data_IF_891812960623
#
_entry.id   IF_891812960623
#
_cell.length_a   1.000
_cell.length_b   1.000
_cell.length_c   1.000
_cell.angle_alpha   90.00
_cell.angle_beta   90.00
_cell.angle_gamma   90.00
#
_symmetry.space_group_name_H-M   'P 1'
#
loop_
_entity.id
_entity.type
_entity.pdbx_description
1 polymer ?
#
# COMPACT_ATOMS: atom_id res chain seq x y z
N UNK A 1 -39.07 157.26 -124.28
CA UNK A 1 -37.27 157.87 -125.06
C UNK A 1 -36.32 157.42 -123.87
N UNK A 2 -34.78 157.25 -124.48
CA UNK A 2 -33.65 156.95 -123.56
C UNK A 2 -33.58 157.81 -122.38
N UNK A 3 -33.72 157.20 -121.38
CA UNK A 3 -33.47 158.56 -119.76
C UNK A 3 -32.20 158.92 -120.17
N UNK A 4 -31.03 158.79 -120.85
CA UNK A 4 -29.78 159.29 -120.82
C UNK A 4 -30.20 159.90 -122.05
N UNK A 5 -29.82 159.52 -123.00
CA UNK A 5 -29.44 160.12 -124.73
C UNK A 5 -30.58 160.84 -125.01
N UNK A 6 -32.07 160.19 -125.00
CA UNK A 6 -33.65 161.32 -125.51
C UNK A 6 -34.00 160.63 -126.36
N UNK A 7 -32.96 159.31 -127.22
CA UNK A 7 -33.46 158.80 -128.35
C UNK A 7 -34.74 157.94 -128.13
N UNK A 8 -35.69 157.30 -129.16
CA UNK A 8 -36.37 156.71 -128.97
C UNK A 8 -35.98 155.04 -128.69
N UNK A 9 -36.32 154.30 -127.42
CA UNK A 9 -36.07 153.13 -127.07
C UNK A 9 -36.99 152.12 -127.74
N UNK A 10 -36.45 151.05 -128.47
CA UNK A 10 -37.34 149.47 -129.12
C UNK A 10 -36.84 148.95 -127.97
N UNK A 11 -38.63 149.22 -127.39
CA UNK A 11 -38.90 148.31 -126.43
C UNK A 11 -39.34 147.04 -126.78
N UNK A 12 -39.10 145.88 -125.95
CA UNK A 12 -39.21 144.68 -125.82
C UNK A 12 -40.80 144.57 -125.90
N UNK A 13 -41.84 143.44 -126.63
CA UNK A 13 -42.71 142.82 -126.67
C UNK A 13 -43.15 141.86 -125.86
N UNK A 14 -43.39 142.03 -124.23
CA UNK A 14 -43.49 141.03 -123.56
C UNK A 14 -43.96 141.69 -122.11
N UNK A 15 -43.84 140.90 -121.70
CA UNK A 15 -43.96 141.38 -119.82
C UNK A 15 -42.35 141.22 -119.44
N UNK A 16 -42.29 142.37 -119.01
CA UNK A 16 -41.17 142.31 -118.72
C UNK A 16 -41.01 144.15 -117.86
N UNK A 17 -39.80 144.51 -117.33
CA UNK A 17 -39.95 145.70 -116.68
C UNK A 17 -39.38 146.64 -118.25
N UNK A 18 -39.92 148.20 -118.79
CA UNK A 18 -39.70 148.32 -120.11
C UNK A 18 -37.89 148.71 -119.76
N UNK A 19 -37.87 148.82 -121.29
CA UNK A 19 -36.04 149.25 -121.04
C UNK A 19 -35.85 150.73 -120.74
N UNK A 20 -34.97 151.29 -120.08
CA UNK A 20 -35.09 152.71 -120.10
C UNK A 20 -33.70 153.37 -120.51
N UNK A 21 -32.73 152.66 -120.82
CA UNK A 21 -32.37 153.08 -122.04
C UNK A 21 -31.78 152.42 -123.17
N UNK A 22 -31.16 152.85 -124.06
CA UNK A 22 -31.48 152.20 -125.68
C UNK A 22 -29.96 151.60 -125.37
N UNK A 23 -30.27 150.17 -126.57
CA UNK A 23 -29.32 149.26 -126.59
C UNK A 23 -28.19 149.74 -127.50
N UNK A 24 -28.35 150.14 -128.50
CA UNK A 24 -28.57 150.08 -130.14
C UNK A 24 -26.64 151.19 -130.25
N UNK A 25 -25.88 151.19 -129.06
CA UNK A 25 -24.68 151.70 -128.85
C UNK A 25 -23.92 150.98 -127.55
N UNK A 26 -23.44 149.48 -127.39
CA UNK A 26 -22.66 148.57 -126.27
C UNK A 26 -23.20 148.97 -125.47
N UNK A 27 -24.84 149.44 -125.21
CA UNK A 27 -24.78 149.54 -123.50
C UNK A 27 -24.36 150.70 -122.94
N UNK A 28 -23.78 151.94 -123.91
CA UNK A 28 -23.15 153.15 -123.96
C UNK A 28 -23.92 154.05 -123.08
N UNK A 29 -25.04 154.39 -123.25
CA UNK A 29 -25.72 154.83 -122.35
C UNK A 29 -26.55 154.73 -120.79
N UNK A 30 -26.52 153.19 -120.73
CA UNK A 30 -26.66 152.24 -119.69
C UNK A 30 -25.31 152.69 -118.60
N UNK A 31 -23.96 152.45 -119.36
CA UNK A 31 -22.74 152.78 -118.91
C UNK A 31 -22.71 153.91 -118.46
N UNK A 32 -23.05 154.96 -119.16
CA UNK A 32 -22.50 156.23 -119.03
C UNK A 32 -23.96 156.85 -117.72
N UNK A 33 -25.11 156.33 -117.40
CA UNK A 33 -26.08 156.83 -117.08
C UNK A 33 -25.23 155.91 -115.63
N UNK A 34 -24.88 155.13 -115.05
CA UNK A 34 -24.35 154.20 -114.38
C UNK A 34 -23.09 154.68 -114.12
N UNK A 35 -22.04 155.38 -114.88
CA UNK A 35 -20.61 156.31 -114.04
C UNK A 35 -21.33 157.42 -113.66
N UNK A 36 -22.51 158.12 -114.62
CA UNK A 36 -22.97 159.33 -113.92
C UNK A 36 -23.54 158.92 -112.36
N UNK A 37 -24.35 158.39 -112.57
CA UNK A 37 -24.56 157.91 -110.96
C UNK A 37 -23.73 157.78 -110.08
N UNK A 38 -22.62 156.44 -110.36
CA UNK A 38 -21.10 156.56 -109.89
C UNK A 38 -20.41 158.08 -109.35
N UNK A 39 -20.59 158.19 -110.36
CA UNK A 39 -19.60 159.81 -110.43
C UNK A 39 -20.10 160.86 -109.33
N UNK A 40 -21.90 160.76 -109.06
CA UNK A 40 -22.79 161.76 -108.40
C UNK A 40 -22.88 160.88 -106.92
N UNK A 41 -22.65 159.49 -106.66
CA UNK A 41 -22.11 158.65 -105.66
C UNK A 41 -21.02 158.84 -104.93
N UNK A 42 -20.16 159.38 -105.95
CA UNK A 42 -18.34 159.31 -105.47
C UNK A 42 -17.94 160.49 -105.96
N UNK A 43 -18.92 161.61 -105.92
CA UNK A 43 -18.22 163.05 -106.12
C UNK A 43 -17.55 163.62 -104.74
N UNK A 44 -16.56 164.44 -104.56
CA UNK A 44 -16.36 164.78 -103.37
C UNK A 44 -16.45 166.01 -103.31
N UNK A 45 -16.91 166.16 -101.77
CA UNK A 45 -17.76 167.23 -101.26
C UNK A 45 -19.35 166.50 -100.31
N UNK A 46 -20.51 167.68 -100.32
CA UNK A 46 -21.36 167.19 -99.81
C UNK A 46 -22.23 166.72 -100.38
N UNK A 47 -22.72 166.76 -101.65
CA UNK A 47 -23.57 165.86 -102.45
C UNK A 47 -23.16 164.42 -102.39
N UNK A 48 -21.98 163.99 -102.82
CA UNK A 48 -21.34 162.43 -102.45
C UNK A 48 -21.82 161.95 -101.42
N UNK A 49 -21.58 162.69 -100.22
CA UNK A 49 -22.03 162.83 -98.52
C UNK A 49 -23.32 161.99 -98.36
N UNK A 50 -23.95 163.34 -99.33
CA UNK A 50 -25.39 163.47 -98.98
C UNK A 50 -26.05 161.90 -100.10
N UNK A 51 -25.94 161.47 -101.08
CA UNK A 51 -25.87 160.52 -101.94
C UNK A 51 -25.61 159.01 -101.20
N UNK A 52 -24.32 158.89 -100.12
CA UNK A 52 -24.00 157.69 -100.16
C UNK A 52 -25.16 157.66 -98.54
N UNK A 53 -25.13 158.50 -97.58
CA UNK A 53 -26.34 159.00 -96.56
C UNK A 53 -27.78 158.07 -96.98
N UNK A 54 -28.09 158.57 -98.52
CA UNK A 54 -28.95 157.98 -98.90
C UNK A 54 -29.61 156.65 -99.05
N UNK A 55 -28.41 156.28 -99.76
CA UNK A 55 -28.02 154.13 -100.12
C UNK A 55 -27.92 153.74 -98.65
N UNK A 56 -27.64 154.91 -97.36
CA UNK A 56 -27.25 153.81 -96.21
C UNK A 56 -28.96 153.55 -95.56
N UNK A 57 -29.48 154.84 -95.63
CA UNK A 57 -30.95 155.00 -95.32
C UNK A 57 -31.79 153.64 -96.05
N UNK A 58 -31.94 153.70 -97.42
CA UNK A 58 -32.37 152.50 -97.91
C UNK A 58 -31.80 150.98 -97.32
N UNK A 59 -30.92 150.97 -97.31
CA UNK A 59 -30.61 149.52 -96.77
C UNK A 59 -31.06 149.57 -95.50
N UNK A 60 -31.07 150.62 -94.25
CA UNK A 60 -31.03 150.79 -93.21
C UNK A 60 -33.31 150.18 -93.19
N UNK A 61 -33.52 150.74 -94.03
CA UNK A 61 -35.17 150.82 -94.43
C UNK A 61 -35.34 149.12 -94.71
N UNK A 62 -34.51 148.91 -95.80
CA UNK A 62 -34.42 147.47 -96.20
C UNK A 62 -34.51 146.04 -95.10
N UNK A 63 -33.55 146.48 -94.18
CA UNK A 63 -33.08 145.66 -92.68
C UNK A 63 -34.35 145.80 -92.15
N UNK A 64 -34.83 147.30 -91.45
CA UNK A 64 -35.75 147.21 -90.62
C UNK A 64 -37.00 146.42 -91.17
N UNK A 65 -37.35 146.74 -92.51
CA UNK A 65 -38.18 146.26 -92.95
C UNK A 65 -38.50 144.22 -92.94
N UNK A 66 -37.22 143.90 -93.49
CA UNK A 66 -36.59 142.65 -93.20
C UNK A 66 -36.94 142.23 -91.84
N UNK A 67 -36.26 142.79 -90.85
CA UNK A 67 -36.70 142.41 -89.24
C UNK A 67 -37.80 142.96 -89.17
N UNK A 68 -38.81 143.88 -89.20
CA UNK A 68 -40.09 143.87 -89.20
C UNK A 68 -41.08 142.72 -90.06
N UNK A 69 -40.42 142.38 -91.10
CA UNK A 69 -41.18 141.15 -91.07
C UNK A 69 -40.78 139.47 -90.67
N UNK A 70 -39.64 139.52 -90.15
CA UNK A 70 -39.64 138.50 -89.57
C UNK A 70 -39.88 138.61 -88.01
N UNK A 71 -39.94 139.96 -87.36
CA UNK A 71 -40.73 140.00 -86.06
C UNK A 71 -42.06 140.09 -86.18
N UNK A 72 -42.55 140.29 -87.47
CA UNK A 72 -44.57 140.19 -87.66
C UNK A 72 -44.40 138.85 -87.97
N UNK A 73 -43.64 137.85 -88.53
CA UNK A 73 -43.93 136.50 -88.82
C UNK A 73 -43.77 135.83 -87.21
N UNK A 74 -42.76 136.11 -86.92
CA UNK A 74 -42.63 135.55 -85.22
C UNK A 74 -43.92 135.86 -84.21
N UNK A 75 -44.37 137.14 -84.11
CA UNK A 75 -45.06 138.12 -82.91
C UNK A 75 -46.48 137.79 -84.11
N UNK A 76 -46.89 137.01 -84.99
CA UNK A 76 -48.11 136.97 -85.55
C UNK A 76 -48.66 135.52 -84.88
N UNK A 77 -50.07 135.41 -84.50
CA UNK A 77 -50.31 134.38 -84.01
C UNK A 77 -50.20 132.96 -84.18
N UNK A 78 -50.30 132.98 -85.89
CA UNK A 78 -49.15 131.76 -86.40
C UNK A 78 -48.18 131.23 -86.24
N UNK A 79 -47.13 132.46 -85.86
CA UNK A 79 -45.70 131.91 -85.43
C UNK A 79 -45.72 131.66 -84.28
N UNK A 80 -46.39 132.57 -82.99
CA UNK A 80 -46.31 132.11 -81.72
C UNK A 80 -47.09 130.68 -81.39
N UNK A 81 -48.44 130.17 -81.84
CA UNK A 81 -48.71 129.26 -81.97
C UNK A 81 -47.96 127.92 -82.96
N UNK A 82 -46.91 127.95 -84.24
CA UNK A 82 -45.94 127.72 -83.84
C UNK A 82 -44.76 126.96 -82.98
N UNK A 83 -44.44 128.25 -82.30
CA UNK A 83 -43.22 127.98 -81.41
C UNK A 83 -44.10 127.22 -79.57
N UNK A 84 -45.28 127.72 -80.02
CA UNK A 84 -46.00 126.88 -78.88
C UNK A 84 -45.93 125.10 -79.35
N UNK A 85 -46.55 125.33 -80.18
CA UNK A 85 -46.32 123.73 -80.55
C UNK A 85 -45.40 122.90 -81.00
N UNK A 86 -44.32 123.23 -80.86
CA UNK A 86 -42.80 122.86 -80.53
C UNK A 86 -42.13 123.15 -79.38
N UNK A 87 -42.61 123.78 -78.65
CA UNK A 87 -42.05 123.46 -77.03
C UNK A 87 -43.07 122.68 -76.77
N UNK A 88 -44.11 122.77 -76.63
CA UNK A 88 -45.54 121.19 -76.76
C UNK A 88 -44.82 120.13 -76.96
N UNK A 89 -44.17 119.76 -78.33
CA UNK A 89 -43.68 119.00 -78.59
C UNK A 89 -42.27 118.40 -78.03
N UNK A 90 -41.34 119.14 -77.60
CA UNK A 90 -40.38 119.13 -77.05
C UNK A 90 -40.69 118.82 -75.62
N UNK A 91 -41.48 119.52 -75.00
CA UNK A 91 -41.71 118.54 -73.47
C UNK A 91 -42.24 117.46 -73.57
N UNK A 92 -43.27 117.51 -74.74
CA UNK A 92 -44.14 115.26 -74.61
C UNK A 92 -42.97 114.64 -74.84
N UNK A 93 -41.80 114.50 -75.51
CA UNK A 93 -40.76 114.18 -75.86
C UNK A 93 -39.63 114.18 -75.26
N UNK A 94 -39.74 115.14 -74.16
CA UNK A 94 -38.66 114.78 -72.74
C UNK A 94 -39.88 114.03 -71.87
N UNK A 95 -41.29 114.11 -71.59
CA UNK A 95 -41.86 113.07 -70.70
C UNK A 95 -41.67 111.93 -71.30
N UNK A 96 -41.90 111.45 -72.59
CA UNK A 96 -42.49 110.44 -72.41
C UNK A 96 -40.30 109.71 -72.66
N UNK A 97 -39.73 110.27 -72.50
CA UNK A 97 -38.07 110.10 -72.59
C UNK A 97 -38.25 109.78 -70.93
N UNK A 98 -38.60 110.58 -70.02
CA UNK A 98 -38.41 110.33 -68.90
C UNK A 98 -39.68 109.19 -68.74
N UNK A 99 -40.03 108.93 -68.71
CA UNK A 99 -41.15 107.80 -68.99
C UNK A 99 -40.87 106.70 -69.11
N UNK A 100 -40.14 106.85 -70.39
CA UNK A 100 -38.82 105.39 -70.82
C UNK A 100 -37.46 105.09 -69.75
N UNK A 101 -37.08 105.80 -69.20
CA UNK A 101 -35.92 105.76 -68.58
C UNK A 101 -36.45 105.44 -66.85
N UNK A 102 -38.15 105.69 -66.66
CA UNK A 102 -38.54 105.46 -64.68
C UNK A 102 -38.82 104.03 -65.20
N UNK A 103 -39.52 103.47 -66.54
CA UNK A 103 -39.93 101.66 -66.94
C UNK A 103 -38.45 101.07 -67.11
N UNK A 104 -37.82 101.75 -67.66
CA UNK A 104 -36.23 100.97 -67.50
C UNK A 104 -35.40 100.75 -66.12
N UNK A 105 -35.79 101.93 -65.49
CA UNK A 105 -35.09 101.61 -63.89
C UNK A 105 -36.29 101.08 -63.15
N UNK A 106 -37.30 100.94 -63.15
CA UNK A 106 -38.28 99.84 -62.86
C UNK A 106 -37.96 98.07 -63.26
N UNK A 107 -37.89 97.77 -64.15
CA UNK A 107 -37.70 96.98 -64.67
C UNK A 107 -36.08 96.40 -64.57
N UNK A 108 -35.20 97.33 -64.39
CA UNK A 108 -33.68 96.96 -63.72
C UNK A 108 -33.71 96.76 -62.27
N UNK A 109 -34.97 97.14 -61.62
CA UNK A 109 -34.86 97.04 -60.07
C UNK A 109 -35.46 95.53 -60.01
N UNK A 110 -36.55 95.08 -60.60
CA UNK A 110 -37.39 93.53 -60.75
C UNK A 110 -36.36 92.81 -60.96
N UNK A 111 -35.61 92.75 -62.51
CA UNK A 111 -34.96 91.93 -62.01
C UNK A 111 -33.40 91.66 -61.42
N UNK A 112 -33.09 92.72 -60.69
CA UNK A 112 -32.41 92.62 -59.81
C UNK A 112 -32.74 92.17 -58.26
N UNK A 113 -34.14 92.43 -58.15
CA UNK A 113 -34.67 91.64 -56.72
C UNK A 113 -35.01 90.15 -57.01
N UNK A 114 -35.20 89.75 -58.15
CA UNK A 114 -35.40 88.63 -58.77
C UNK A 114 -34.24 87.88 -58.63
N UNK A 115 -32.93 88.29 -59.08
CA UNK A 115 -31.47 87.73 -58.90
C UNK A 115 -30.98 87.77 -57.58
N UNK A 116 -31.85 88.96 -56.98
CA UNK A 116 -31.13 88.30 -55.44
C UNK A 116 -31.84 87.81 -54.42
N UNK A 117 -33.21 86.73 -54.92
CA UNK A 117 -34.18 85.81 -54.59
C UNK A 117 -33.41 84.60 -54.74
N UNK A 118 -32.95 84.13 -56.17
CA UNK A 118 -32.56 83.33 -56.68
C UNK A 118 -31.05 83.37 -55.39
N UNK A 119 -30.50 84.08 -55.79
CA UNK A 119 -29.02 83.67 -54.98
C UNK A 119 -29.11 84.13 -53.58
N UNK A 120 -30.76 84.10 -52.81
CA UNK A 120 -30.39 83.95 -51.43
C UNK A 120 -31.15 81.98 -51.24
N UNK A 121 -32.01 81.93 -52.52
CA UNK A 121 -31.94 80.24 -52.49
C UNK A 121 -31.58 79.38 -52.50
N UNK A 122 -30.05 79.88 -53.52
CA UNK A 122 -29.32 78.81 -53.78
C UNK A 122 -27.55 79.31 -52.52
N UNK A 123 -28.09 79.93 -51.91
CA UNK A 123 -27.07 80.47 -50.46
C UNK A 123 -27.87 79.29 -49.59
N UNK A 124 -29.38 79.67 -49.68
CA UNK A 124 -29.51 78.70 -48.50
C UNK A 124 -29.72 76.96 -48.87
N UNK A 125 -29.69 76.45 -50.24
CA UNK A 125 -29.47 75.48 -50.37
C UNK A 125 -28.18 74.91 -50.20
N UNK A 126 -27.04 75.96 -50.60
CA UNK A 126 -25.96 75.30 -50.32
C UNK A 126 -25.50 75.47 -48.82
N UNK A 127 -26.14 75.86 -47.84
CA UNK A 127 -26.26 76.20 -46.52
C UNK A 127 -26.52 74.84 -45.83
N UNK A 128 -27.86 74.12 -46.27
CA UNK A 128 -28.19 73.08 -46.44
C UNK A 128 -28.00 71.96 -46.80
N UNK A 129 -27.10 71.84 -48.01
CA UNK A 129 -26.20 70.74 -48.47
C UNK A 129 -25.30 70.45 -47.21
N UNK A 130 -24.20 71.71 -46.92
CA UNK A 130 -23.44 71.69 -46.47
C UNK A 130 -23.49 70.96 -44.70
N UNK A 131 -24.91 71.24 -44.29
CA UNK A 131 -25.24 71.04 -42.45
C UNK A 131 -25.06 69.42 -43.20
N UNK A 132 -25.75 68.83 -44.03
CA UNK A 132 -26.21 67.77 -44.02
C UNK A 132 -24.74 67.12 -44.43
N UNK A 133 -23.87 67.33 -45.24
CA UNK A 133 -22.85 66.94 -45.30
C UNK A 133 -21.90 66.95 -43.88
N UNK A 134 -22.19 67.45 -42.98
CA UNK A 134 -21.82 67.59 -41.93
C UNK A 134 -22.42 66.37 -41.28
N UNK A 135 -23.66 66.07 -41.23
CA UNK A 135 -24.29 65.53 -40.63
C UNK A 135 -23.49 64.19 -40.33
N UNK A 136 -23.65 63.80 -42.08
CA UNK A 136 -22.90 62.58 -42.32
C UNK A 136 -22.19 62.49 -42.24
N UNK A 137 -21.01 63.22 -42.21
CA UNK A 137 -19.73 63.11 -41.76
C UNK A 137 -19.21 62.98 -40.21
N UNK A 138 -19.99 63.17 -39.49
CA UNK A 138 -20.27 63.19 -38.15
C UNK A 138 -20.70 61.89 -37.69
N UNK A 139 -22.00 61.09 -38.47
CA UNK A 139 -22.10 59.94 -38.41
C UNK A 139 -21.34 58.80 -38.94
N UNK A 140 -20.37 58.98 -39.73
CA UNK A 140 -19.81 58.21 -40.46
C UNK A 140 -18.28 58.40 -39.27
N UNK A 141 -18.13 59.42 -38.41
CA UNK A 141 -17.07 58.89 -37.43
C UNK A 141 -17.55 58.78 -36.32
N UNK A 142 -18.77 58.68 -35.91
CA UNK A 142 -19.41 57.80 -35.07
C UNK A 142 -19.53 56.30 -35.35
N UNK A 143 -19.85 56.01 -36.41
CA UNK A 143 -19.77 54.53 -36.55
C UNK A 143 -18.16 54.13 -37.08
N UNK A 144 -17.26 54.51 -37.81
CA UNK A 144 -15.61 54.49 -37.48
C UNK A 144 -15.31 54.43 -35.63
N UNK A 145 -16.00 54.99 -35.07
CA UNK A 145 -15.10 54.68 -33.60
C UNK A 145 -15.58 53.39 -32.93
N UNK A 146 -17.54 53.26 -33.37
CA UNK A 146 -17.94 51.92 -32.54
C UNK A 146 -17.16 51.13 -32.95
N UNK A 147 -16.84 50.98 -34.39
CA UNK A 147 -16.27 49.89 -34.79
C UNK A 147 -14.65 49.54 -34.21
N UNK A 148 -13.78 50.75 -34.02
CA UNK A 148 -12.43 50.45 -33.41
C UNK A 148 -12.94 50.11 -32.21
N UNK A 149 -13.75 50.65 -31.01
CA UNK A 149 -14.07 49.89 -29.52
C UNK A 149 -14.59 48.48 -29.95
N UNK A 150 -15.19 48.16 -30.89
CA UNK A 150 -15.52 46.34 -30.99
C UNK A 150 -14.51 45.75 -31.50
N UNK A 151 -13.32 46.16 -32.89
CA UNK A 151 -12.12 45.51 -32.90
C UNK A 151 -11.51 45.52 -31.64
N UNK A 152 -11.66 46.35 -30.87
CA UNK A 152 -10.77 46.30 -29.20
C UNK A 152 -10.93 45.61 -28.50
N UNK A 153 -12.15 45.71 -27.93
CA UNK A 153 -12.66 44.69 -27.55
C UNK A 153 -12.76 43.08 -27.72
N UNK A 154 -13.11 42.90 -29.31
CA UNK A 154 -12.78 41.97 -30.01
C UNK A 154 -11.14 41.29 -29.25
N UNK A 155 -10.08 42.21 -29.63
CA UNK A 155 -8.61 41.71 -29.65
C UNK A 155 -8.77 41.29 -27.85
N UNK A 156 -9.39 42.32 -27.13
CA UNK A 156 -8.83 41.77 -25.54
C UNK A 156 -9.60 40.33 -25.07
N UNK A 157 -10.68 40.32 -25.47
CA UNK A 157 -11.49 39.01 -25.27
C UNK A 157 -10.57 38.01 -26.22
N UNK A 158 -9.56 37.88 -26.76
CA UNK A 158 -8.58 37.17 -27.82
C UNK A 158 -7.58 36.73 -26.69
N UNK A 159 -6.81 38.09 -26.34
CA UNK A 159 -6.08 37.75 -25.71
C UNK A 159 -6.44 37.19 -23.94
N UNK A 160 -7.75 37.34 -23.16
CA UNK A 160 -7.85 36.66 -22.61
C UNK A 160 -8.12 35.35 -22.66
N UNK A 161 -8.60 34.99 -23.77
CA UNK A 161 -9.40 33.41 -24.10
C UNK A 161 -7.81 32.68 -24.48
N UNK A 162 -6.07 33.35 -25.06
CA UNK A 162 -5.00 32.58 -25.18
C UNK A 162 -4.71 32.25 -23.24
N UNK A 163 -5.03 33.78 -22.96
CA UNK A 163 -4.04 33.21 -21.18
C UNK A 163 -4.84 32.50 -21.17
N UNK A 164 -6.23 32.58 -20.71
CA UNK A 164 -7.29 30.92 -20.50
C UNK A 164 -6.77 29.63 -21.09
N UNK A 165 -6.20 29.64 -21.79
CA UNK A 165 -5.90 28.50 -23.05
C UNK A 165 -4.33 28.03 -21.94
N UNK A 166 -3.57 29.44 -22.04
CA UNK A 166 -2.32 29.31 -21.66
C UNK A 166 -2.17 28.45 -20.38
N UNK A 167 -3.03 28.64 -19.20
CA UNK A 167 -3.23 28.33 -17.88
C UNK A 167 -3.81 26.99 -17.87
N UNK A 168 -4.61 26.47 -19.09
CA UNK A 168 -4.84 25.25 -19.34
C UNK A 168 -4.24 24.23 -19.39
N UNK A 169 -2.95 24.54 -20.73
CA UNK A 169 -2.00 23.67 -20.90
C UNK A 169 -1.28 23.80 -19.77
N UNK A 170 -0.84 24.71 -18.77
CA UNK A 170 0.27 24.59 -18.02
C UNK A 170 -0.19 24.01 -16.86
N UNK A 171 -1.96 23.70 -16.64
CA UNK A 171 -2.32 22.69 -15.34
C UNK A 171 -2.45 21.29 -16.20
N UNK A 172 -2.69 21.20 -16.76
CA UNK A 172 -2.44 19.69 -18.00
C UNK A 172 -1.10 19.27 -17.93
N UNK A 173 0.19 19.76 -18.09
CA UNK A 173 1.81 19.45 -17.99
C UNK A 173 1.73 19.38 -16.49
N UNK A 174 1.43 20.32 -15.21
CA UNK A 174 1.37 19.72 -14.38
C UNK A 174 0.21 18.83 -13.66
N UNK A 175 -0.47 18.25 -14.17
CA UNK A 175 -1.25 16.92 -13.67
C UNK A 175 -0.54 15.70 -14.26
N UNK A 176 0.12 16.08 -15.69
CA UNK A 176 0.39 14.66 -16.08
C UNK A 176 2.02 14.59 -15.24
N UNK A 177 2.81 15.57 -14.96
CA UNK A 177 3.92 15.56 -14.32
C UNK A 177 3.55 14.55 -13.04
N UNK A 178 2.33 14.97 -12.22
CA UNK A 178 2.02 14.70 -11.07
C UNK A 178 1.74 13.15 -11.22
N UNK A 179 1.25 13.04 -11.79
CA UNK A 179 0.91 11.43 -12.73
C UNK A 179 2.04 10.46 -12.85
N UNK A 180 2.56 11.48 -13.53
CA UNK A 180 3.97 10.53 -14.06
C UNK A 180 5.22 10.27 -12.30
N UNK A 181 5.24 11.19 -11.70
CA UNK A 181 5.63 11.22 -10.35
C UNK A 181 4.82 10.03 -9.19
N UNK A 182 3.41 9.93 -9.48
CA UNK A 182 2.68 8.80 -8.85
C UNK A 182 3.32 7.42 -9.07
N UNK A 183 3.18 7.21 -10.77
CA UNK A 183 3.37 6.10 -11.51
C UNK A 183 4.68 5.81 -10.99
N UNK A 184 5.67 6.19 -10.93
CA UNK A 184 6.76 6.08 -10.23
C UNK A 184 7.28 5.80 -8.70
N UNK A 185 6.32 6.59 -7.70
CA UNK A 185 6.45 5.83 -6.60
C UNK A 185 5.66 4.43 -6.35
N UNK A 186 5.07 4.20 -7.51
CA UNK A 186 3.74 2.95 -7.64
C UNK A 186 4.60 1.78 -8.17
N UNK A 187 5.44 2.06 -8.81
CA UNK A 187 6.56 1.69 -9.60
C UNK A 187 7.60 0.90 -7.66
N UNK A 188 8.36 1.94 -7.51
CA UNK A 188 8.99 1.40 -6.33
C UNK A 188 8.63 0.71 -5.21
N UNK A 189 7.38 1.09 -4.79
CA UNK A 189 6.62 0.37 -3.60
C UNK A 189 6.42 -1.22 -4.41
N UNK A 190 5.85 -1.43 -5.50
CA UNK A 190 5.94 -2.69 -5.81
C UNK A 190 7.50 -3.45 -6.09
N UNK A 191 8.53 -2.90 -6.19
CA UNK A 191 9.52 -3.35 -5.92
C UNK A 191 10.07 -3.37 -4.85
N UNK A 192 9.93 -2.40 -3.61
CA UNK A 192 10.02 -2.48 -2.45
C UNK A 192 9.08 -3.81 -1.81
N UNK A 193 8.11 -4.22 -2.31
CA UNK A 193 7.29 -4.80 -1.66
C UNK A 193 7.92 -6.43 -2.24
N UNK A 194 8.03 -6.47 -3.22
CA UNK A 194 8.57 -7.72 -4.26
C UNK A 194 10.10 -8.11 -3.30
N UNK A 195 10.67 -6.96 -3.09
CA UNK A 195 12.08 -7.38 -2.14
C UNK A 195 11.63 -8.04 -1.05
N UNK A 196 10.69 -7.32 -0.22
CA UNK A 196 10.31 -7.48 1.12
C UNK A 196 9.76 -8.96 1.04
N UNK A 197 9.34 -9.30 0.03
CA UNK A 197 8.27 -10.78 -0.10
C UNK A 197 9.83 -12.15 -0.25
N UNK A 198 10.54 -11.48 -1.38
CA UNK A 198 11.81 -12.07 -1.34
C UNK A 198 12.50 -12.28 -0.19
N UNK A 199 13.15 -11.35 0.46
CA UNK A 199 13.76 -11.37 2.14
C UNK A 199 12.71 -12.54 3.05
N UNK A 200 11.42 -12.16 2.87
CA UNK A 200 10.25 -13.41 3.80
C UNK A 200 10.39 -14.81 3.16
N UNK A 201 10.37 -15.15 1.72
CA UNK A 201 11.06 -15.96 1.82
C UNK A 201 12.16 -16.86 1.72
N UNK A 202 13.35 -15.78 1.63
CA UNK A 202 14.30 -16.40 2.30
C UNK A 202 14.56 -16.48 3.30
N UNK A 203 14.16 -15.80 4.69
CA UNK A 203 14.02 -16.09 6.19
C UNK A 203 13.37 -17.20 6.65
N UNK A 204 12.02 -17.31 5.07
CA UNK A 204 11.03 -18.85 5.48
C UNK A 204 12.44 -19.78 5.35
N UNK A 205 13.20 -19.88 3.87
CA UNK A 205 13.89 -21.21 3.59
C UNK A 205 15.07 -21.36 4.64
N UNK A 206 15.76 -20.20 5.36
CA UNK A 206 16.85 -20.53 6.38
C UNK A 206 16.15 -21.05 7.72
N UNK A 207 15.15 -20.26 7.73
CA UNK A 207 14.69 -21.23 8.98
C UNK A 207 13.90 -22.65 9.19
N UNK A 208 13.97 -22.66 7.82
CA UNK A 208 13.27 -24.45 7.47
C UNK A 208 14.40 -25.15 7.65
N UNK A 209 15.70 -25.02 7.19
CA UNK A 209 16.82 -25.35 7.41
C UNK A 209 17.33 -25.93 8.68
N UNK A 210 17.15 -24.82 9.87
CA UNK A 210 17.46 -24.53 10.85
C UNK A 210 16.65 -25.26 11.40
N UNK A 211 15.68 -25.58 10.94
CA UNK A 211 14.60 -26.72 11.68
C UNK A 211 14.82 -27.86 11.45
N UNK A 212 15.47 -28.29 9.96
CA UNK A 212 15.97 -29.63 9.73
C UNK A 212 17.49 -30.03 10.35
N UNK A 213 17.87 -28.80 10.65
CA UNK A 213 19.85 -29.15 11.00
C UNK A 213 19.03 -29.74 12.24
N UNK A 214 18.05 -29.05 12.85
CA UNK A 214 18.34 -28.90 14.36
C UNK A 214 17.25 -30.26 14.85
N UNK A 215 16.71 -30.82 13.94
CA UNK A 215 16.37 -32.24 13.61
C UNK A 215 17.04 -33.16 13.31
N UNK A 216 17.93 -33.07 13.03
CA UNK A 216 18.88 -33.67 12.36
C UNK A 216 20.09 -33.96 13.93
N UNK A 217 20.15 -32.98 14.62
CA UNK A 217 21.02 -32.94 15.72
C UNK A 217 20.17 -33.40 16.84
N UNK A 218 18.56 -33.43 17.12
CA UNK A 218 18.34 -34.42 17.78
C UNK A 218 17.97 -35.69 17.12
N UNK A 219 18.23 -36.10 16.26
CA UNK A 219 18.11 -37.33 15.89
C UNK A 219 19.55 -38.20 16.21
N UNK A 220 20.63 -37.50 15.95
CA UNK A 220 22.26 -37.64 16.52
C UNK A 220 21.72 -37.70 18.12
N UNK A 221 21.62 -36.95 18.50
CA UNK A 221 21.50 -36.99 20.01
C UNK A 221 20.65 -37.95 20.36
N UNK A 222 19.51 -38.07 20.07
CA UNK A 222 18.79 -39.60 20.37
C UNK A 222 19.66 -40.90 19.51
N UNK A 223 20.47 -41.05 18.73
CA UNK A 223 20.84 -41.88 18.31
C UNK A 223 22.36 -42.33 19.43
N UNK A 224 23.25 -41.40 19.47
CA UNK A 224 23.89 -41.07 20.79
C UNK A 224 23.48 -41.95 22.14
N UNK A 225 22.30 -41.21 22.32
CA UNK A 225 21.45 -41.53 23.78
C UNK A 225 21.32 -43.21 23.78
N UNK A 226 20.68 -43.51 22.78
CA UNK A 226 20.47 -44.99 22.42
C UNK A 226 22.13 -45.99 22.18
N UNK A 227 22.83 -45.86 21.68
CA UNK A 227 24.32 -46.29 21.63
C UNK A 227 24.62 -45.87 23.21
N UNK A 228 24.92 -44.92 23.83
CA UNK A 228 24.96 -45.31 25.48
C UNK A 228 24.22 -45.82 26.28
N UNK A 229 22.50 -45.82 25.97
CA UNK A 229 21.94 -47.43 26.56
C UNK A 229 22.69 -48.93 26.20
N UNK A 230 22.67 -48.50 25.08
CA UNK A 230 23.05 -50.32 24.03
C UNK A 230 24.45 -50.79 25.06
N UNK A 231 25.50 -49.59 25.15
CA UNK A 231 26.59 -49.75 25.88
C UNK A 231 26.67 -50.38 27.45
N UNK A 232 25.53 -49.77 27.81
CA UNK A 232 25.19 -49.66 29.59
C UNK A 232 24.66 -50.97 29.75
N UNK A 233 23.82 -51.50 29.03
CA UNK A 233 22.86 -52.75 28.79
C UNK A 233 24.16 -54.00 28.57
N UNK A 234 25.24 -53.17 27.50
CA UNK A 234 26.25 -54.22 27.22
C UNK A 234 27.30 -54.47 28.33
N UNK A 235 27.70 -53.22 29.31
CA UNK A 235 28.26 -53.53 30.18
C UNK A 235 27.60 -53.77 31.30
N UNK A 236 26.38 -53.55 31.88
CA UNK A 236 25.44 -54.25 32.63
C UNK A 236 25.37 -55.98 32.15
N UNK A 237 25.23 -56.54 30.70
CA UNK A 237 25.29 -57.97 31.03
C UNK A 237 27.14 -57.95 31.19
N UNK A 238 28.07 -57.70 30.52
CA UNK A 238 29.17 -58.01 30.80
C UNK A 238 29.79 -58.39 32.97
N UNK A 239 28.99 -57.30 33.26
CA UNK A 239 29.01 -57.24 34.93
C UNK A 239 27.93 -58.18 35.04
N UNK A 240 27.06 -58.97 34.33
CA UNK A 240 26.25 -59.85 34.95
C UNK A 240 27.02 -61.25 34.86
N UNK A 241 27.82 -61.17 33.99
CA UNK A 241 28.50 -62.76 33.22
C UNK A 241 29.58 -62.45 34.55
N UNK A 242 29.99 -61.71 34.20
CA UNK A 242 31.53 -61.30 35.27
C UNK A 242 31.12 -62.11 36.91
N UNK A 243 29.81 -61.22 37.58
CA UNK A 243 29.31 -61.85 38.80
C UNK A 243 28.67 -63.26 38.90
N UNK A 244 28.17 -63.96 37.00
CA UNK A 244 28.19 -64.93 37.41
C UNK A 244 29.30 -65.90 37.09
N UNK A 245 30.16 -65.67 36.27
CA UNK A 245 31.44 -66.41 36.83
C UNK A 245 31.89 -66.64 38.03
N UNK A 246 32.30 -65.30 38.87
CA UNK A 246 32.81 -65.37 39.95
C UNK A 246 31.54 -65.52 40.82
N UNK A 247 30.35 -65.75 40.87
CA UNK A 247 29.71 -66.88 41.76
C UNK A 247 29.88 -68.39 41.06
N UNK A 248 29.61 -68.75 39.62
CA UNK A 248 30.01 -70.04 39.97
C UNK A 248 31.47 -70.11 40.20
N UNK A 249 32.70 -69.93 40.11
CA UNK A 249 33.71 -70.01 40.29
C UNK A 249 34.12 -69.85 42.12
N UNK A 250 32.62 -68.97 42.69
CA UNK A 250 32.97 -69.59 44.30
C UNK A 250 31.85 -70.74 44.61
N UNK A 251 31.23 -70.82 44.03
CA UNK A 251 30.14 -72.37 44.16
C UNK A 251 31.29 -73.66 43.83
N UNK A 252 32.05 -73.45 42.56
CA UNK A 252 33.08 -74.08 42.71
C UNK A 252 33.67 -74.77 43.52
N UNK A 253 34.54 -73.35 43.65
CA UNK A 253 35.39 -73.51 45.04
C UNK A 253 34.81 -74.01 46.79
N UNK A 254 33.60 -73.29 46.91
CA UNK A 254 32.64 -74.19 47.76
C UNK A 254 32.74 -75.68 47.96
N UNK A 255 32.26 -76.33 46.39
CA UNK A 255 32.11 -77.69 45.76
C UNK A 255 33.21 -77.93 46.15
N UNK A 256 34.80 -77.72 46.28
CA UNK A 256 36.10 -78.38 46.23
C UNK A 256 36.01 -78.36 47.81
N UNK A 257 35.81 -77.20 48.75
CA UNK A 257 36.01 -77.28 50.33
C UNK A 257 34.90 -78.29 50.83
N UNK A 258 33.64 -78.26 50.22
CA UNK A 258 32.70 -79.64 50.54
C UNK A 258 33.03 -81.23 50.35
N UNK A 259 33.80 -80.92 49.22
CA UNK A 259 34.02 -82.49 48.93
C UNK A 259 35.54 -82.97 49.70
N UNK A 260 36.61 -82.02 50.00
CA UNK A 260 37.79 -82.25 51.16
C UNK A 260 37.34 -82.43 52.48
N UNK A 261 36.01 -81.70 52.65
CA UNK A 261 35.64 -82.03 53.89
C UNK A 261 35.29 -82.85 54.38
N UNK A 262 34.02 -83.97 53.10
CA UNK A 262 33.34 -85.29 53.05
C UNK A 262 34.79 -86.38 52.93
N UNK A 263 35.77 -85.91 52.07
CA UNK A 263 37.03 -86.92 52.24
C UNK A 263 37.98 -86.81 53.67
N UNK A 264 37.69 -85.98 54.35
CA UNK A 264 38.23 -85.88 56.01
C UNK A 264 37.62 -86.65 56.72
N UNK A 265 36.01 -86.39 56.36
CA UNK A 265 35.35 -87.05 57.78
C UNK A 265 35.46 -88.70 57.38
N UNK A 266 35.57 -88.99 55.80
CA UNK A 266 35.69 -90.60 55.42
C UNK A 266 36.99 -91.17 55.75
N UNK A 267 37.82 -90.88 56.03
CA UNK A 267 38.91 -90.70 56.28
C UNK A 267 39.26 -90.71 57.78
N UNK A 268 38.78 -90.09 58.77
CA UNK A 268 38.14 -89.97 60.35
C UNK A 268 37.54 -91.41 60.70
N UNK A 269 36.31 -91.23 59.52
CA UNK A 269 35.80 -92.48 59.73
C UNK A 269 36.09 -93.99 59.38
N UNK A 270 37.23 -94.16 58.01
CA UNK A 270 37.90 -95.37 58.50
C UNK A 270 38.90 -95.69 59.56
N UNK A 271 39.60 -95.07 59.61
CA UNK A 271 40.77 -94.67 60.84
C UNK A 271 39.87 -95.11 62.31
N UNK A 272 38.30 -94.83 62.26
CA UNK A 272 37.87 -95.29 63.65
C UNK A 272 37.43 -96.72 63.39
N UNK A 273 37.01 -96.83 62.39
CA UNK A 273 36.94 -98.23 62.24
C UNK A 273 37.69 -99.32 62.07
N UNK A 274 39.09 -98.91 62.34
CA UNK A 274 40.08 -99.73 61.80
C UNK A 274 40.55 -99.90 63.37
N UNK A 275 40.66 -98.95 64.23
CA UNK A 275 40.40 -98.66 65.54
C UNK A 275 39.73 -99.45 66.52
N UNK A 276 38.26 -99.74 66.07
CA UNK A 276 37.34 -100.27 66.51
C UNK A 276 37.73 -102.24 66.25
N UNK A 277 38.13 -102.20 64.88
CA UNK A 277 38.02 -103.33 65.00
C UNK A 277 39.68 -103.97 65.51
N UNK A 278 40.42 -103.07 65.57
CA UNK A 278 41.42 -103.33 66.13
C UNK A 278 41.45 -103.89 67.63
N UNK A 279 40.09 -102.81 68.52
CA UNK A 279 40.18 -103.00 69.18
C UNK A 279 38.91 -104.24 69.57
N UNK A 280 37.93 -104.63 68.56
CA UNK A 280 37.36 -105.81 69.35
C UNK A 280 38.27 -107.33 68.53
N UNK A 281 39.31 -107.11 67.88
CA UNK A 281 40.19 -108.32 67.98
C UNK A 281 41.37 -108.04 68.99
N UNK A 282 41.44 -107.16 69.88
CA UNK A 282 41.94 -107.56 71.10
C UNK A 282 40.83 -107.50 72.34
N UNK A 283 39.51 -107.58 71.84
CA UNK A 283 38.48 -108.19 72.59
C UNK A 283 37.91 -109.78 72.84
N UNK A 284 38.20 -110.31 71.22
CA UNK A 284 38.15 -111.36 71.51
C UNK A 284 39.34 -112.19 72.02
N UNK A 285 40.35 -111.87 71.45
CA UNK A 285 41.63 -112.45 72.35
C UNK A 285 41.98 -112.55 73.39
N UNK A 286 41.06 -111.20 74.33
CA UNK A 286 41.08 -111.47 75.89
C UNK A 286 39.82 -112.38 76.59
N UNK A 287 39.12 -112.25 75.67
CA UNK A 287 38.02 -113.47 76.17
C UNK A 287 38.29 -114.78 75.85
N UNK A 288 38.61 -115.07 75.22
CA UNK A 288 39.64 -116.74 74.50
C UNK A 288 40.31 -117.04 75.85
N UNK A 289 41.60 -116.01 76.15
CA UNK A 289 42.43 -116.43 77.16
C UNK A 289 41.76 -116.51 78.15
N UNK A 290 40.61 -115.60 78.75
CA UNK A 290 39.57 -115.54 80.05
C UNK A 290 39.39 -117.06 80.29
N UNK A 291 38.67 -117.80 78.48
CA UNK A 291 37.65 -118.82 78.53
C UNK A 291 38.84 -120.01 79.13
N UNK A 292 40.09 -120.14 78.40
CA UNK A 292 40.51 -120.88 78.27
C UNK A 292 41.55 -120.86 79.79
N UNK A 293 41.58 -119.93 80.52
CA UNK A 293 41.33 -120.06 81.97
C UNK A 293 40.54 -121.04 82.62
N UNK A 294 39.63 -120.30 82.86
CA UNK A 294 38.48 -120.93 83.20
C UNK A 294 38.20 -121.99 83.38
N UNK A 295 38.78 -122.87 81.92
CA UNK A 295 38.75 -124.03 81.65
C UNK A 295 39.80 -125.24 82.63
N UNK A 296 40.95 -124.25 82.41
CA UNK A 296 41.71 -125.29 83.86
C UNK A 296 41.72 -124.96 84.93
N UNK A 297 40.93 -124.18 85.57
CA UNK A 297 40.49 -123.73 86.87
C UNK A 297 39.56 -124.72 86.86
N UNK A 298 38.16 -124.72 86.44
CA UNK A 298 37.16 -126.33 86.05
C UNK A 298 37.73 -127.39 86.40
N UNK A 299 39.21 -127.98 85.48
CA UNK A 299 39.97 -129.23 85.48
C UNK A 299 40.38 -129.39 86.52
N UNK A 300 41.44 -128.23 87.81
CA UNK A 300 42.25 -128.17 89.09
C UNK A 300 40.77 -128.48 89.88
N UNK A 301 39.62 -127.61 89.77
CA UNK A 301 38.84 -127.90 91.02
C UNK A 301 38.48 -129.55 90.52
N UNK A 302 38.02 -129.51 89.25
CA UNK A 302 37.33 -130.92 89.41
C UNK A 302 38.09 -132.20 89.92
N UNK A 303 39.43 -131.94 89.93
CA UNK A 303 40.56 -133.17 90.44
C UNK A 303 40.83 -133.10 92.06
N UNK A 304 40.21 -131.62 92.38
CA UNK A 304 40.18 -130.97 94.07
C UNK A 304 39.52 -132.01 94.67
N UNK A 305 38.31 -131.81 93.81
CA UNK A 305 36.89 -132.50 94.59
C UNK A 305 36.50 -134.14 94.70
N UNK A 306 37.34 -134.24 93.33
CA UNK A 306 37.70 -136.29 93.35
C UNK A 306 38.65 -136.47 94.43
N UNK A 307 39.31 -135.57 95.05
CA UNK A 307 40.45 -136.27 95.78
C UNK A 307 39.76 -136.09 97.04
N UNK A 308 38.75 -134.77 97.61
CA UNK A 308 37.94 -135.04 98.70
C UNK A 308 37.30 -136.22 98.73
N UNK A 309 36.68 -136.68 97.16
CA UNK A 309 34.84 -137.89 97.48
C UNK A 309 36.08 -139.09 97.82
N UNK A 310 37.25 -139.05 97.41
CA UNK A 310 37.93 -140.31 97.56
C UNK A 310 39.09 -140.44 99.15
N UNK A 311 39.36 -139.02 99.99
CA UNK A 311 39.50 -139.31 101.35
C UNK A 311 38.20 -139.55 102.22
N UNK A 312 37.11 -139.01 101.35
CA UNK A 312 35.81 -139.26 102.43
C UNK A 312 34.87 -140.57 102.29
N UNK A 313 35.53 -141.17 101.51
CA UNK A 313 34.70 -142.40 101.09
C UNK A 313 36.28 -143.64 101.77
N UNK A 314 37.38 -143.19 102.10
CA UNK A 314 38.66 -144.16 102.71
C UNK A 314 38.14 -143.76 104.45
N UNK A 315 37.57 -142.70 104.96
CA UNK A 315 37.81 -142.25 106.07
C UNK A 315 35.97 -142.96 106.50
N UNK A 316 34.79 -142.93 105.28
CA UNK A 316 33.36 -143.91 105.28
C UNK A 316 33.55 -145.03 105.52
N UNK A 317 34.36 -146.06 104.88
CA UNK A 317 35.13 -147.22 104.88
C UNK A 317 35.53 -147.55 106.62
N UNK A 318 36.78 -146.88 106.66
CA UNK A 318 37.95 -146.75 107.99
C UNK A 318 36.18 -146.58 109.19
N UNK A 319 35.33 -145.72 109.37
CA UNK A 319 34.31 -145.77 110.28
C UNK A 319 33.41 -146.64 110.12
N UNK A 320 33.17 -147.27 109.09
CA UNK A 320 32.39 -148.48 109.30
C UNK A 320 33.02 -149.98 109.59
N UNK A 321 34.39 -150.45 109.48
CA UNK A 321 35.22 -151.30 109.71
C UNK A 321 34.95 -151.10 111.66
N UNK A 322 35.56 -149.94 112.09
CA UNK A 322 35.11 -149.53 113.81
C UNK A 322 33.84 -149.79 114.27
N UNK A 323 32.98 -149.45 113.40
CA UNK A 323 31.46 -149.19 113.66
C UNK A 323 30.94 -151.13 113.75
N UNK A 324 31.82 -152.15 113.04
CA UNK A 324 31.40 -153.58 112.85
C UNK A 324 32.51 -154.05 113.81
N UNK A 325 33.92 -153.66 113.97
CA UNK A 325 34.43 -153.89 115.26
C UNK A 325 33.79 -153.50 116.48
N UNK A 326 33.53 -152.70 116.94
CA UNK A 326 32.30 -152.07 118.02
C UNK A 326 31.14 -152.97 118.08
N UNK A 327 29.79 -153.36 117.04
CA UNK A 327 29.25 -154.08 116.93
C UNK A 327 29.58 -155.53 117.43
N UNK A 328 30.82 -156.40 117.16
CA UNK A 328 31.31 -157.25 117.11
C UNK A 328 31.83 -157.35 118.86
N UNK A 329 32.49 -156.49 119.29
CA UNK A 329 32.54 -156.11 120.69
C UNK A 329 31.47 -156.11 121.47
N UNK A 330 30.58 -155.89 120.87
CA UNK A 330 28.95 -155.36 121.54
C UNK A 330 28.50 -157.04 121.75
N UNK A 331 28.54 -157.25 120.76
CA UNK A 331 27.84 -158.69 120.50
C UNK A 331 28.38 -159.76 121.21
N UNK A 332 29.35 -159.40 121.18
CA UNK A 332 30.42 -160.35 122.34
C UNK A 332 30.12 -160.22 123.95
N UNK A 333 30.15 -158.68 124.24
CA UNK A 333 29.71 -158.23 125.42
C UNK A 333 28.08 -159.38 125.67
N UNK A 334 27.43 -159.12 124.93
CA UNK A 334 26.05 -159.14 124.81
C UNK A 334 25.63 -160.79 125.03
N UNK A 335 26.54 -161.47 124.18
CA UNK A 335 26.77 -163.22 124.29
C UNK A 335 27.31 -163.57 125.60
N UNK A 336 28.07 -162.29 126.45
CA UNK A 336 28.48 -162.81 127.44
C UNK A 336 27.60 -162.32 128.61
N UNK A 337 26.77 -161.14 127.99
CA UNK A 337 24.83 -161.00 129.02
C UNK A 337 24.52 -161.90 129.19
N UNK A 338 24.30 -162.47 127.61
CA UNK A 338 22.86 -163.56 127.66
C UNK A 338 23.53 -164.92 128.37
N UNK A 339 24.49 -165.32 128.45
CA UNK A 339 25.48 -166.43 129.07
C UNK A 339 25.56 -166.49 130.38
N UNK A 340 25.76 -165.32 130.80
CA UNK A 340 25.56 -164.98 132.40
C UNK A 340 24.09 -164.44 132.74
N UNK A 341 23.08 -163.95 131.97
CA UNK A 341 21.69 -164.22 132.42
C UNK A 341 21.23 -164.97 132.43
N UNK A 342 21.25 -166.58 131.01
CA UNK A 342 20.65 -167.64 130.95
C UNK A 342 21.25 -168.49 132.75
N UNK A 343 22.87 -167.93 132.90
CA UNK A 343 23.11 -168.67 133.84
C UNK A 343 22.28 -168.24 135.33
N UNK A 344 21.71 -167.06 135.25
CA UNK A 344 20.81 -166.79 136.31
C UNK A 344 19.34 -166.82 136.29
N UNK A 345 19.07 -166.99 135.03
CA UNK A 345 17.26 -167.35 135.07
C UNK A 345 17.36 -168.88 134.90
N UNK A 346 17.83 -169.76 134.78
CA UNK A 346 17.96 -170.59 135.56
C UNK A 346 17.55 -171.39 137.10
N UNK A 347 17.83 -169.69 137.44
CA UNK A 347 17.55 -169.75 138.83
C UNK A 347 16.33 -169.47 139.91
N UNK A 348 15.75 -168.60 138.59
CA UNK A 348 14.50 -167.83 139.22
C UNK A 348 13.24 -167.42 138.53
N UNK A 349 12.42 -167.91 138.22
CA UNK A 349 10.90 -168.10 138.12
C UNK A 349 10.63 -167.50 136.46
N UNK A 350 9.41 -167.17 136.19
CA UNK A 350 8.45 -167.26 135.32
C UNK A 350 7.78 -166.81 134.47
N UNK A 351 7.38 -167.24 133.56
CA UNK A 351 6.65 -166.90 131.93
C UNK A 351 5.56 -165.67 132.58
N UNK A 352 5.77 -164.41 132.44
CA UNK A 352 4.68 -164.39 130.74
C UNK A 352 5.05 -162.75 129.35
N UNK A 353 5.10 -163.91 128.90
CA UNK A 353 4.18 -162.58 127.47
C UNK A 353 3.98 -161.39 126.74
N UNK A 354 4.09 -161.39 125.65
CA UNK A 354 3.76 -160.35 124.80
C UNK A 354 3.26 -158.67 124.59
N UNK A 355 4.12 -157.93 123.50
CA UNK A 355 3.66 -157.12 123.26
C UNK A 355 3.61 -155.94 123.40
N UNK A 356 3.36 -154.51 122.86
CA UNK A 356 2.68 -154.07 121.64
C UNK A 356 3.98 -152.91 120.79
N UNK A 357 2.54 -152.76 119.73
CA UNK A 357 3.11 -151.43 118.99
C UNK A 357 2.80 -150.05 119.04
N UNK A 358 3.32 -149.14 118.44
CA UNK A 358 2.29 -148.16 117.82
C UNK A 358 3.36 -147.40 117.23
N UNK A 359 3.16 -147.40 115.47
CA UNK A 359 2.59 -145.97 114.79
C UNK A 359 2.78 -144.34 115.49
N UNK A 360 2.36 -143.57 114.89
CA UNK A 360 2.73 -142.88 113.43
C UNK A 360 3.15 -141.34 113.04
N UNK A 361 3.28 -140.80 112.26
CA UNK A 361 2.85 -140.05 111.50
C UNK A 361 3.26 -138.38 111.95
N UNK A 362 3.63 -137.31 111.53
CA UNK A 362 3.28 -136.81 109.77
C UNK A 362 4.00 -135.41 109.64
N UNK A 363 4.04 -134.89 108.29
CA UNK A 363 4.39 -133.41 108.44
C UNK A 363 5.48 -132.53 107.62
N UNK A 364 5.49 -131.87 106.34
CA UNK A 364 5.53 -130.62 106.15
C UNK A 364 7.09 -129.65 105.31
N UNK A 365 7.12 -129.65 104.78
CA UNK A 365 6.48 -128.39 103.91
C UNK A 365 7.77 -128.39 102.57
N UNK A 366 7.74 -127.93 101.39
CA UNK A 366 6.66 -127.14 100.73
C UNK A 366 7.71 -126.07 100.02
N UNK A 367 7.23 -125.78 98.49
CA UNK A 367 7.65 -124.52 98.00
C UNK A 367 8.16 -124.96 96.59
N UNK A 368 7.62 -124.40 95.30
CA UNK A 368 6.85 -123.71 94.84
C UNK A 368 7.69 -122.12 94.35
N UNK A 369 6.99 -121.91 93.19
CA UNK A 369 7.82 -120.37 91.92
C UNK A 369 8.60 -120.80 91.24
N UNK A 370 9.08 -120.52 90.12
CA UNK A 370 7.77 -119.22 89.11
C UNK A 370 8.15 -119.17 87.80
N UNK A 371 7.50 -118.84 86.49
CA UNK A 371 6.86 -118.66 86.16
C UNK A 371 7.22 -117.08 85.78
N UNK A 372 6.86 -116.56 84.02
CA UNK A 372 7.13 -115.03 83.66
C UNK A 372 7.76 -115.41 82.29
N UNK A 373 7.87 -115.52 81.33
CA UNK A 373 6.88 -114.18 80.36
C UNK A 373 7.69 -113.06 79.85
N UNK A 374 7.21 -112.32 78.27
CA UNK A 374 7.38 -112.89 77.09
C UNK A 374 7.60 -111.76 76.07
N UNK A 375 7.50 -112.55 74.64
CA UNK A 375 6.99 -111.65 73.35
C UNK A 375 7.44 -110.42 72.82
N UNK A 376 7.71 -110.65 71.81
CA UNK A 376 7.78 -110.02 70.12
C UNK A 376 7.93 -108.37 69.85
N UNK A 377 8.61 -108.07 69.22
CA UNK A 377 7.79 -107.87 67.70
C UNK A 377 8.68 -106.26 66.53
N UNK A 378 8.59 -106.79 65.31
CA UNK A 378 8.82 -106.10 64.12
C UNK A 378 9.15 -104.62 64.55
N UNK A 379 10.02 -103.57 63.63
CA UNK A 379 9.69 -102.47 62.97
C UNK A 379 10.46 -102.05 62.25
N UNK A 380 10.66 -101.55 61.04
CA UNK A 380 10.15 -100.51 60.04
C UNK A 380 10.05 -99.58 60.95
N UNK A 381 10.70 -98.16 60.89
CA UNK A 381 10.49 -97.20 59.26
C UNK A 381 11.79 -96.73 58.44
N UNK A 382 11.49 -96.53 57.32
CA UNK A 382 10.75 -95.45 56.83
C UNK A 382 11.10 -93.73 56.47
N UNK A 383 11.73 -93.37 55.46
CA UNK A 383 12.23 -92.27 54.84
C UNK A 383 13.16 -91.60 55.08
N UNK A 384 13.90 -90.60 54.32
CA UNK A 384 13.39 -90.38 52.85
C UNK A 384 14.78 -89.29 52.62
#
# INVERSE_FOLDING_TARGET
>A
PCLYCGRPVQQRAGAGRPYQYCRDNDDACLKAARNARARERNAPGLPGQVAQAWELVDRLDQVAGALAASLAGELSAAGVESRVASVRAEAAAQVAAAQAQREEAVARALTAGERADQAAEEAGAALAARDEAVALAAAAQDEAQRALRECAAAVDRADQAAEEAGAALAARDEAVALAAAAQDEAQRAVVARDAAIGRALAAQQEAARERENAARALAQQAAAVQEAREAQAARAQAQAQASAAEATARAESAARLDADRRAQEAWAHASDAERERGEALAGVQRAEAERDAARAEARDQARLLEREVAARDQETARLREELAASGAQRDAARARVDELTARLLELTAPTPTAAPTPVPVPAQTGGAGDSGVPRDAAGEPRES
#
